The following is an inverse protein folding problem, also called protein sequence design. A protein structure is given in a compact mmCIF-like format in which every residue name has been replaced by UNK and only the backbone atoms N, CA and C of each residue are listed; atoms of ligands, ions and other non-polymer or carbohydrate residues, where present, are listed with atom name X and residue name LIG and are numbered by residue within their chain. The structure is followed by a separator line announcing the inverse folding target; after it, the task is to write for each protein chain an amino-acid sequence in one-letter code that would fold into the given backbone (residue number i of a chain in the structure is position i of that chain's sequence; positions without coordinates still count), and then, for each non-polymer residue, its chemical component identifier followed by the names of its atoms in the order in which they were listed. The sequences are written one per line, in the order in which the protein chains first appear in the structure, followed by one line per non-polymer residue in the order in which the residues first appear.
data_IF_820693427028
#
_entry.id   IF_820693427028
#
_cell.length_a   1.000
_cell.length_b   1.000
_cell.length_c   1.000
_cell.angle_alpha   90.00
_cell.angle_beta   90.00
_cell.angle_gamma   90.00
#
_symmetry.space_group_name_H-M   'P 1'
#
loop_
_entity.id
_entity.type
_entity.pdbx_description
1 polymer ?
#
# COMPACT_ATOMS: atom_id res chain seq x y z
N UNK A 1 5.99 -26.31 32.12
CA UNK A 1 6.17 -25.79 31.96
C UNK A 1 7.05 -26.46 30.09
N UNK A 2 6.61 -25.63 29.04
CA UNK A 2 6.91 -26.86 28.00
C UNK A 2 7.92 -25.39 27.39
N UNK A 3 8.90 -26.47 27.09
CA UNK A 3 10.63 -25.53 26.71
C UNK A 3 10.27 -24.97 25.39
N UNK A 4 10.61 -23.53 25.08
CA UNK A 4 10.01 -22.57 24.11
C UNK A 4 10.80 -23.24 23.00
N UNK A 5 12.56 -23.93 23.00
CA UNK A 5 13.44 -24.55 22.34
C UNK A 5 13.07 -26.16 21.73
N UNK A 6 11.85 -26.62 21.95
CA UNK A 6 11.18 -28.20 21.38
C UNK A 6 9.80 -27.87 20.54
N UNK A 7 9.43 -26.57 20.03
CA UNK A 7 8.31 -26.56 19.38
C UNK A 7 8.90 -26.98 17.50
N UNK A 8 7.89 -27.42 16.94
CA UNK A 8 8.14 -28.64 15.78
C UNK A 8 8.78 -27.61 14.84
N UNK A 9 9.48 -28.15 13.74
CA UNK A 9 9.67 -27.07 13.08
C UNK A 9 8.41 -26.11 12.09
N UNK A 10 7.63 -26.63 12.12
CA UNK A 10 6.62 -26.27 11.14
C UNK A 10 5.78 -25.29 12.26
N UNK A 11 5.97 -25.16 13.59
CA UNK A 11 5.36 -23.59 14.49
C UNK A 11 6.53 -22.87 13.83
N UNK A 12 7.28 -23.00 13.78
CA UNK A 12 8.38 -22.17 13.94
C UNK A 12 8.13 -21.31 12.18
N UNK A 13 8.30 -22.40 11.06
CA UNK A 13 8.01 -22.11 9.54
C UNK A 13 6.51 -20.97 9.69
N UNK A 14 5.49 -21.46 10.31
CA UNK A 14 3.91 -20.68 10.82
C UNK A 14 4.23 -19.65 11.47
N UNK A 15 5.19 -19.49 12.31
CA UNK A 15 5.63 -18.03 13.24
C UNK A 15 6.22 -16.98 12.48
N UNK A 16 6.84 -17.55 10.98
CA UNK A 16 7.36 -16.03 10.21
C UNK A 16 6.10 -15.90 9.06
N UNK A 17 5.15 -16.75 8.98
CA UNK A 17 3.85 -16.12 8.25
C UNK A 17 3.15 -15.48 8.56
N UNK A 18 3.35 -14.94 10.01
CA UNK A 18 2.73 -14.07 10.82
C UNK A 18 3.22 -12.74 11.00
N UNK A 19 2.53 -11.65 10.95
CA UNK A 19 3.35 -10.33 10.97
C UNK A 19 3.53 -10.24 12.79
N UNK A 20 5.22 -9.19 13.12
CA UNK A 20 4.80 -8.70 14.21
C UNK A 20 3.73 -7.83 14.87
N UNK A 21 3.10 -7.94 15.96
CA UNK A 21 2.47 -6.73 16.54
C UNK A 21 3.09 -5.75 16.78
N UNK A 22 3.29 -4.27 16.72
CA UNK A 22 3.77 -3.52 16.92
C UNK A 22 3.13 -2.95 18.48
N UNK A 23 3.85 -2.55 19.57
CA UNK A 23 3.29 -1.97 20.60
C UNK A 23 2.21 -0.85 20.63
N UNK A 24 2.00 -0.34 18.85
CA UNK A 24 0.94 0.88 19.39
C UNK A 24 0.18 0.18 17.54
N UNK A 25 -1.19 0.04 17.41
CA UNK A 25 -2.23 -0.08 16.32
C UNK A 25 -2.21 1.41 15.75
N UNK A 26 -2.72 1.03 14.48
CA UNK A 26 -3.43 2.00 13.64
C UNK A 26 -4.55 2.35 14.62
N UNK A 27 -4.67 3.55 15.13
CA UNK A 27 -6.16 4.09 15.37
C UNK A 27 -6.95 3.33 16.17
N UNK A 28 -6.04 2.65 17.31
CA UNK A 28 -6.21 1.85 18.41
C UNK A 28 -6.84 0.30 18.38
N UNK A 29 -6.79 -0.11 16.76
CA UNK A 29 -7.82 -1.20 16.26
C UNK A 29 -6.84 -2.37 17.30
N UNK A 30 -7.57 -3.61 17.21
CA UNK A 30 -7.50 -4.81 17.90
C UNK A 30 -6.23 -5.29 17.36
N UNK A 31 -5.15 -5.45 18.06
CA UNK A 31 -4.44 -6.78 17.83
C UNK A 31 -4.74 -7.87 17.56
N UNK A 32 -4.30 -8.15 16.38
CA UNK A 32 -4.29 -9.25 16.06
C UNK A 32 -2.81 -10.11 15.14
N UNK A 33 -2.42 -11.32 16.01
CA UNK A 33 -0.90 -11.95 15.67
C UNK A 33 -0.87 -12.69 14.38
N UNK A 34 -2.17 -13.64 14.60
CA UNK A 34 -2.71 -14.85 14.29
C UNK A 34 -3.71 -14.95 13.25
N UNK A 35 -3.53 -14.66 11.72
CA UNK A 35 -4.07 -14.77 10.76
C UNK A 35 -5.17 -15.77 10.71
N UNK A 36 -4.83 -16.97 10.49
CA UNK A 36 -6.00 -18.08 10.44
C UNK A 36 -6.95 -18.34 11.37
N UNK A 37 -8.00 -17.93 10.68
CA UNK A 37 -9.38 -18.05 11.07
C UNK A 37 -9.69 -16.63 11.31
N UNK A 38 -8.93 -15.40 10.73
CA UNK A 38 -9.19 -14.21 11.10
C UNK A 38 -10.64 -13.86 10.81
N UNK A 39 -11.71 -12.91 11.71
CA UNK A 39 -13.09 -12.28 11.75
C UNK A 39 -12.26 -10.56 11.81
N UNK A 40 -12.69 -10.28 10.61
CA UNK A 40 -12.18 -8.38 10.97
C UNK A 40 -13.19 -8.00 9.66
N UNK A 41 -14.12 -6.75 9.83
CA UNK A 41 -14.42 -6.17 8.66
C UNK A 41 -13.37 -5.33 7.71
N UNK A 42 -12.22 -4.78 8.92
CA UNK A 42 -11.03 -3.89 8.11
C UNK A 42 -9.47 -4.90 8.88
N UNK A 43 -8.79 -4.60 7.74
CA UNK A 43 -7.43 -5.42 8.59
C UNK A 43 -6.23 -4.45 7.91
N UNK A 44 -5.71 -4.13 9.22
CA UNK A 44 -4.06 -3.03 8.75
C UNK A 44 -3.42 -3.88 8.53
N UNK A 45 -1.78 -4.31 7.71
CA UNK A 45 -1.13 -5.36 7.51
C UNK A 45 0.16 -4.18 7.09
N UNK A 46 1.01 -4.06 8.18
CA UNK A 46 2.43 -2.99 7.43
C UNK A 46 3.44 -4.26 6.69
N UNK A 47 4.60 -3.63 5.71
CA UNK A 47 5.03 -4.32 5.21
C UNK A 47 6.29 -2.99 5.01
N UNK A 48 6.84 -2.79 6.14
CA UNK A 48 7.99 -1.72 6.47
C UNK A 48 9.37 -2.06 5.31
N UNK A 49 9.41 -2.82 4.46
CA UNK A 49 10.94 -3.37 2.94
C UNK A 49 10.20 -3.74 2.32
N UNK A 50 10.83 -3.12 0.90
CA UNK A 50 10.31 -3.55 -0.16
C UNK A 50 11.57 -4.58 -0.58
N UNK A 51 11.78 -5.12 -1.74
CA UNK A 51 12.89 -5.77 -2.19
C UNK A 51 14.20 -4.62 -2.43
N UNK A 52 15.19 -4.68 -1.91
CA UNK A 52 16.61 -3.72 -2.13
C UNK A 52 17.02 -3.94 -3.26
N UNK A 53 17.93 -2.87 -3.65
CA UNK A 53 18.52 -2.57 -4.76
C UNK A 53 19.83 -3.24 -4.33
N UNK A 54 20.25 -3.09 -3.18
CA UNK A 54 22.10 -3.34 -2.82
C UNK A 54 21.67 -4.43 -1.44
N UNK A 55 22.46 -5.64 -1.30
CA UNK A 55 22.39 -6.53 0.08
C UNK A 55 22.51 -5.27 1.38
N UNK A 56 22.70 -4.04 1.60
CA UNK A 56 22.60 -3.14 2.39
C UNK A 56 21.19 -2.34 2.51
N UNK A 57 20.29 -2.70 1.30
CA UNK A 57 19.25 -1.75 1.41
C UNK A 57 17.88 -1.92 1.81
N UNK A 58 17.91 -2.88 2.87
CA UNK A 58 16.42 -3.11 4.16
C UNK A 58 16.65 -2.01 5.28
N UNK A 59 18.07 -1.32 5.35
CA UNK A 59 17.65 0.27 6.32
C UNK A 59 17.77 1.38 5.58
N UNK A 60 16.58 1.66 5.24
CA UNK A 60 15.90 3.07 4.70
C UNK A 60 14.96 3.62 5.77
N UNK A 61 15.10 4.98 5.91
CA UNK A 61 14.11 5.39 6.72
C UNK A 61 12.48 5.41 6.32
N UNK A 62 11.89 5.12 5.20
CA UNK A 62 10.81 4.30 4.70
C UNK A 62 10.69 3.51 5.42
N UNK A 63 11.33 2.60 5.77
CA UNK A 63 11.08 1.13 7.12
C UNK A 63 10.37 1.49 8.04
N UNK A 64 10.77 2.94 8.71
CA UNK A 64 9.89 3.62 9.95
C UNK A 64 8.17 3.88 9.55
N UNK A 65 7.94 3.87 8.54
CA UNK A 65 6.85 4.41 8.32
C UNK A 65 5.11 3.86 8.90
N UNK A 66 5.64 2.50 8.62
CA UNK A 66 4.21 1.65 9.51
C UNK A 66 4.33 1.89 10.62
N UNK A 67 5.51 2.01 11.52
CA UNK A 67 5.50 1.81 13.08
C UNK A 67 4.84 4.14 13.52
N UNK A 68 5.49 4.63 12.87
CA UNK A 68 5.44 6.12 12.68
C UNK A 68 3.70 6.66 12.60
N UNK A 69 3.30 6.32 11.27
CA UNK A 69 1.89 6.34 10.90
C UNK A 69 0.92 5.66 12.30
N UNK A 70 1.08 4.08 12.83
CA UNK A 70 0.79 3.83 14.01
C UNK A 70 0.42 4.73 15.31
N UNK A 71 2.00 4.96 15.55
CA UNK A 71 2.17 5.84 16.58
C UNK A 71 1.55 7.41 16.45
N UNK A 72 1.47 8.02 15.45
CA UNK A 72 0.84 9.39 15.32
C UNK A 72 -0.87 9.38 15.04
N UNK A 73 -1.25 7.98 14.59
CA UNK A 73 -2.88 7.72 14.77
C UNK A 73 -3.05 7.83 16.18
N UNK A 74 -2.70 7.43 17.10
CA UNK A 74 -2.87 7.98 18.29
C UNK A 74 -3.37 9.19 18.67
N UNK A 75 -3.14 9.49 18.14
CA UNK A 75 -3.80 11.40 18.66
C UNK A 75 -4.93 11.72 17.34
N UNK A 76 -5.54 10.96 16.95
CA UNK A 76 -6.68 11.38 15.83
C UNK A 76 -8.03 10.49 16.95
N UNK A 77 -7.48 9.42 17.72
CA UNK A 77 -8.40 8.21 18.15
C UNK A 77 -8.70 8.85 19.84
N UNK A 78 -8.16 9.89 19.90
CA UNK A 78 -8.07 10.08 21.47
C UNK A 78 -9.43 10.56 21.84
N UNK A 79 -10.31 10.67 21.07
CA UNK A 79 -11.65 11.09 21.27
C UNK A 79 -12.07 10.54 20.00
N UNK A 80 -12.59 9.39 19.70
CA UNK A 80 -13.17 8.22 18.10
C UNK A 80 -14.83 9.01 18.47
N UNK A 81 -15.45 9.45 19.30
CA UNK A 81 -16.69 10.30 19.02
C UNK A 81 -16.69 11.52 18.75
N UNK A 82 -15.70 12.62 18.63
CA UNK A 82 -15.35 13.88 18.05
C UNK A 82 -15.69 13.54 16.38
N UNK A 83 -16.66 15.06 16.47
CA UNK A 83 -16.92 15.57 15.60
C UNK A 83 -15.77 15.29 13.77
N UNK A 84 -15.35 14.77 13.05
CA UNK A 84 -14.63 15.16 11.89
C UNK A 84 -15.07 15.26 10.52
N UNK A 85 -14.97 16.62 10.31
CA UNK A 85 -15.13 17.69 8.68
C UNK A 85 -14.81 16.56 7.74
N UNK A 86 -13.85 16.11 8.11
CA UNK A 86 -13.01 15.48 6.30
C UNK A 86 -14.48 14.39 6.12
N UNK A 87 -14.87 13.47 7.28
CA UNK A 87 -15.83 12.33 7.07
C UNK A 87 -17.01 12.40 7.59
N UNK A 88 -17.66 13.69 7.89
CA UNK A 88 -18.82 14.23 8.08
C UNK A 88 -19.43 13.63 9.04
N UNK A 89 -18.48 13.24 10.25
CA UNK A 89 -19.26 12.44 11.36
C UNK A 89 -18.22 12.22 12.43
N UNK A 90 -18.45 11.14 13.39
CA UNK A 90 -17.18 10.79 14.03
C UNK A 90 -16.54 9.40 13.20
N UNK A 91 -15.22 9.13 13.95
CA UNK A 91 -14.80 7.61 13.35
C UNK A 91 -15.23 6.42 13.02
N UNK A 92 -15.48 5.96 11.75
CA UNK A 92 -16.36 4.97 11.65
C UNK A 92 -17.74 5.28 11.36
N UNK A 93 -18.08 6.42 11.34
CA UNK A 93 -19.97 6.77 11.89
C UNK A 93 -20.20 6.57 13.04
N UNK A 94 -19.57 6.49 14.12
CA UNK A 94 -20.07 5.64 15.21
C UNK A 94 -20.17 4.40 15.39
N UNK A 95 -20.00 3.47 14.13
CA UNK A 95 -20.54 2.39 14.24
C UNK A 95 -19.49 1.48 15.36
N UNK A 96 -19.95 0.66 16.11
CA UNK A 96 -19.16 -0.45 17.41
C UNK A 96 -19.17 -1.54 16.58
N UNK A 97 -19.96 -1.79 15.27
CA UNK A 97 -20.12 -3.44 15.02
C UNK A 97 -19.56 -3.42 13.94
N UNK A 98 -18.18 -2.82 13.43
CA UNK A 98 -16.82 -3.25 13.31
C UNK A 98 -16.23 -3.27 13.77
N UNK A 99 -15.19 -4.47 13.18
CA UNK A 99 -14.68 -5.09 14.06
C UNK A 99 -13.19 -5.04 12.55
N UNK A 100 -12.61 -3.74 13.33
CA UNK A 100 -10.84 -3.02 13.11
C UNK A 100 -9.86 -3.76 13.44
N UNK A 101 -8.91 -4.41 13.00
CA UNK A 101 -8.04 -5.13 13.95
C UNK A 101 -6.37 -4.73 12.74
N UNK A 102 -5.16 -4.13 13.85
CA UNK A 102 -3.84 -4.34 12.99
C UNK A 102 -2.92 -5.76 13.30
N UNK A 103 -3.43 -5.85 12.24
CA UNK A 103 -2.64 -7.57 11.75
C UNK A 103 -0.79 -7.49 12.30
N UNK A 104 0.00 -6.05 12.90
CA UNK A 104 1.44 -6.46 12.50
C UNK A 104 1.75 -5.78 11.30
N UNK A 105 2.97 -6.04 11.39
CA UNK A 105 3.87 -6.26 9.92
C UNK A 105 4.81 -7.47 9.63
N UNK A 106 5.23 -7.48 8.30
CA UNK A 106 5.47 -8.69 7.76
C UNK A 106 6.88 -8.13 7.38
N UNK A 107 7.95 -8.76 8.47
CA UNK A 107 9.84 -8.11 8.43
C UNK A 107 10.51 -9.62 7.35
N UNK A 108 11.04 -9.13 6.27
CA UNK A 108 12.35 -10.19 6.28
C UNK A 108 13.09 -10.51 7.29
N UNK A 109 13.50 -12.18 7.11
CA UNK A 109 14.70 -12.33 7.77
C UNK A 109 15.89 -12.38 7.29
N UNK A 110 16.68 -11.09 7.91
CA UNK A 110 17.66 -10.23 7.00
C UNK A 110 19.25 -11.53 7.27
N UNK A 111 18.68 -12.92 8.31
CA UNK A 111 19.85 -14.05 8.33
C UNK A 111 19.73 -15.05 7.49
N UNK A 112 18.54 -15.21 6.50
CA UNK A 112 17.99 -16.59 6.17
C UNK A 112 17.01 -16.14 4.70
N UNK A 113 16.05 -15.09 4.36
CA UNK A 113 15.81 -14.49 3.05
C UNK A 113 17.14 -13.94 2.12
N UNK A 114 16.53 -14.26 1.03
CA UNK A 114 17.25 -13.73 0.29
C UNK A 114 16.77 -12.49 -0.43
N UNK A 115 17.03 -11.71 -0.96
CA UNK A 115 16.06 -10.29 -0.92
C UNK A 115 14.81 -10.32 -1.85
N UNK A 116 13.89 -9.77 -1.21
CA UNK A 116 12.48 -10.18 -2.02
C UNK A 116 11.72 -10.92 -1.58
N UNK A 117 12.52 -12.00 -0.87
CA UNK A 117 11.95 -13.92 0.05
C UNK A 117 10.40 -13.57 0.75
N UNK A 118 10.51 -12.50 1.56
CA UNK A 118 9.58 -11.61 2.51
C UNK A 118 8.36 -11.37 1.15
N UNK A 119 8.55 -11.47 0.57
CA UNK A 119 7.32 -11.07 -0.76
C UNK A 119 6.14 -12.02 -0.57
N UNK A 120 6.70 -13.29 -0.71
CA UNK A 120 5.54 -14.37 -0.60
C UNK A 120 5.02 -14.42 0.67
N UNK A 121 5.73 -14.08 2.06
CA UNK A 121 4.92 -14.03 3.16
C UNK A 121 3.73 -13.35 3.39
N UNK A 122 3.82 -12.20 2.57
CA UNK A 122 3.70 -10.86 2.64
C UNK A 122 2.37 -11.35 1.58
N UNK A 123 2.54 -11.73 0.59
CA UNK A 123 1.11 -12.07 -0.15
C UNK A 123 0.49 -12.97 0.47
N UNK A 124 0.99 -13.99 0.86
CA UNK A 124 0.02 -14.94 1.89
C UNK A 124 -0.26 -14.56 3.39
N UNK A 125 -0.05 -13.59 3.62
CA UNK A 125 -0.75 -12.91 4.93
C UNK A 125 -1.51 -12.04 4.53
N UNK A 126 -1.46 -11.22 3.44
CA UNK A 126 -2.67 -10.91 2.72
C UNK A 126 -3.84 -11.57 2.40
N UNK A 127 -3.49 -12.50 1.50
CA UNK A 127 -4.58 -13.80 1.09
C UNK A 127 -5.25 -14.19 2.13
N UNK A 128 -4.81 -13.80 3.28
CA UNK A 128 -5.90 -14.22 4.49
C UNK A 128 -6.79 -13.64 5.20
N UNK A 129 -5.58 -12.13 4.99
CA UNK A 129 -6.82 -11.23 5.55
C UNK A 129 -7.86 -10.75 4.33
N UNK A 130 -7.75 -11.18 2.58
CA UNK A 130 -8.81 -11.35 1.88
C UNK A 130 -10.00 -13.16 1.83
N UNK A 131 -9.29 -13.59 2.20
CA UNK A 131 -10.20 -14.94 2.81
C UNK A 131 -11.21 -14.95 4.20
N UNK A 132 -10.74 -13.42 4.57
CA UNK A 132 -11.83 -13.28 5.92
C UNK A 132 -12.85 -12.89 5.61
N UNK A 133 -12.88 -11.64 4.36
CA UNK A 133 -13.90 -10.95 4.04
C UNK A 133 -13.01 -9.37 4.14
N UNK A 134 -12.20 -9.45 5.20
CA UNK A 134 -11.89 -8.02 5.54
C UNK A 134 -11.12 -6.81 3.74
N UNK A 135 -11.43 -5.19 4.48
CA UNK A 135 -10.79 -4.52 3.61
C UNK A 135 -9.36 -4.19 4.47
N UNK A 136 -8.76 -4.76 3.40
CA UNK A 136 -7.30 -4.50 4.26
C UNK A 136 -6.81 -3.11 3.68
N UNK A 137 -5.63 -2.49 4.56
CA UNK A 137 -4.87 -1.45 4.53
C UNK A 137 -3.69 -1.75 5.06
N UNK A 138 -3.20 -1.44 3.55
CA UNK A 138 -1.70 -1.46 3.66
C UNK A 138 -0.48 -0.47 4.35
N UNK A 139 0.04 -0.66 5.48
CA UNK A 139 1.62 0.21 5.60
C UNK A 139 2.63 -0.02 5.14
N UNK A 140 2.47 1.04 4.13
CA UNK A 140 4.01 0.50 3.50
C UNK A 140 5.52 1.37 3.90
N UNK A 141 6.35 0.57 3.52
CA UNK A 141 7.89 1.33 3.48
C UNK A 141 8.25 1.78 2.18
N UNK A 142 8.97 1.27 1.06
CA UNK A 142 8.92 1.65 -0.19
C UNK A 142 8.23 1.26 -1.28
N UNK A 143 7.59 1.85 -2.53
CA UNK A 143 6.87 1.42 -3.06
C UNK A 143 6.59 0.09 -3.62
N UNK A 144 7.91 -0.47 -3.76
CA UNK A 144 7.92 -1.84 -4.25
C UNK A 144 7.00 -2.72 -3.47
N UNK A 145 6.69 -2.46 -2.34
CA UNK A 145 5.38 -3.81 -1.72
C UNK A 145 3.94 -3.98 -2.24
N UNK A 146 3.67 -2.61 -3.49
CA UNK A 146 2.48 -2.70 -3.80
C UNK A 146 2.90 -4.57 -5.03
N UNK A 147 3.86 -4.53 -5.28
CA UNK A 147 3.68 -5.84 -5.92
C UNK A 147 3.19 -7.31 -5.56
N UNK A 148 3.95 -7.63 -4.03
CA UNK A 148 3.67 -8.92 -3.82
C UNK A 148 1.90 -8.76 -2.93
N UNK A 149 1.06 -7.28 -2.71
CA UNK A 149 -0.19 -6.67 -2.26
C UNK A 149 -0.63 -7.42 -3.62
N UNK A 150 -0.47 -6.92 -4.74
CA UNK A 150 -1.36 -6.95 -5.81
C UNK A 150 -1.28 -8.40 -6.04
N UNK A 151 -0.37 -9.25 -5.99
CA UNK A 151 -0.43 -10.86 -6.10
C UNK A 151 -1.83 -11.41 -5.53
N UNK A 152 -2.05 -10.76 -4.10
CA UNK A 152 -2.68 -11.46 -3.54
C UNK A 152 -4.37 -11.70 -4.19
N UNK A 153 -4.48 -10.74 -5.10
CA UNK A 153 -5.76 -10.40 -5.90
C UNK A 153 -5.53 -11.66 -6.30
N UNK A 154 -4.78 -12.56 -6.88
CA UNK A 154 -4.78 -13.30 -8.12
C UNK A 154 -6.38 -13.85 -8.62
N UNK A 155 -7.18 -14.26 -7.41
CA UNK A 155 -8.47 -14.93 -7.30
C UNK A 155 -9.77 -14.11 -7.01
N UNK A 156 -9.37 -12.91 -6.97
CA UNK A 156 -10.64 -11.99 -6.66
C UNK A 156 -11.25 -11.70 -8.04
N UNK A 157 -10.47 -11.78 -9.33
CA UNK A 157 -11.23 -11.10 -10.43
C UNK A 157 -10.62 -10.00 -11.03
N UNK A 158 -10.96 -9.13 -11.98
CA UNK A 158 -10.65 -8.03 -12.51
C UNK A 158 -10.38 -6.67 -11.71
N UNK A 159 -9.10 -6.14 -11.60
CA UNK A 159 -9.45 -4.78 -10.48
C UNK A 159 -8.64 -3.45 -11.56
N UNK A 160 -8.88 -2.43 -11.22
CA UNK A 160 -8.38 -1.73 -11.50
C UNK A 160 -7.37 -0.82 -11.18
N UNK A 161 -5.77 -0.90 -11.12
CA UNK A 161 -5.13 -0.70 -10.20
C UNK A 161 -4.84 1.05 -10.44
N UNK A 162 -5.56 1.88 -9.39
CA UNK A 162 -5.45 3.29 -9.27
C UNK A 162 -4.12 3.59 -8.63
N UNK A 163 -3.08 4.25 -9.05
CA UNK A 163 -1.77 4.97 -9.06
C UNK A 163 -1.34 6.30 -8.51
N UNK A 164 -1.12 6.68 -7.27
CA UNK A 164 -0.92 8.18 -6.81
C UNK A 164 0.32 8.28 -7.15
N UNK A 165 1.28 8.62 -8.07
CA UNK A 165 2.89 8.94 -7.25
C UNK A 165 3.18 10.49 -8.74
N UNK A 166 4.57 10.70 -8.35
CA UNK A 166 5.22 11.35 -9.06
C UNK A 166 5.89 10.59 -9.98
N UNK A 167 5.65 9.43 -10.03
CA UNK A 167 6.86 8.34 -11.16
C UNK A 167 5.98 7.32 -11.64
N UNK A 168 6.24 7.12 -12.91
CA UNK A 168 5.88 5.96 -13.77
C UNK A 168 5.58 4.11 -13.01
N UNK A 169 6.81 4.17 -12.39
CA UNK A 169 6.81 2.92 -11.31
C UNK A 169 7.17 1.87 -12.34
N UNK A 170 7.78 1.98 -13.80
CA UNK A 170 7.38 0.94 -15.08
C UNK A 170 9.23 0.46 -15.11
N UNK A 171 9.91 0.71 -13.88
CA UNK A 171 10.97 -0.44 -14.93
C UNK A 171 10.92 -1.57 -14.75
N UNK A 172 11.57 -2.17 -15.63
CA UNK A 172 11.51 -3.87 -15.61
C UNK A 172 12.21 -4.08 -14.41
N UNK A 173 13.82 -3.78 -15.11
CA UNK A 173 14.86 -4.12 -13.61
C UNK A 173 16.41 -2.66 -13.23
N UNK A 174 16.17 -2.92 -12.43
CA UNK A 174 17.14 -1.79 -11.71
C UNK A 174 18.08 -2.47 -11.20
N UNK A 175 19.20 -2.55 -11.72
CA UNK A 175 20.44 -3.70 -11.13
C UNK A 175 20.65 -5.30 -10.88
N UNK A 176 19.80 -5.62 -11.43
CA UNK A 176 19.29 -7.14 -11.76
C UNK A 176 18.01 -7.17 -10.35
N UNK A 177 17.35 -6.28 -9.52
CA UNK A 177 15.79 -6.21 -8.96
C UNK A 177 14.99 -6.17 -10.08
N UNK A 178 14.12 -6.74 -10.11
CA UNK A 178 12.73 -6.82 -11.01
C UNK A 178 11.65 -5.83 -10.42
N UNK A 179 12.00 -6.65 -8.93
CA UNK A 179 10.58 -6.22 -7.83
C UNK A 179 10.90 -4.68 -6.84
N UNK A 180 12.13 -3.75 -7.27
CA UNK A 180 12.13 -2.74 -5.83
C UNK A 180 10.79 -2.07 -6.57
N UNK A 181 11.36 -0.72 -5.74
CA UNK A 181 10.36 0.23 -5.87
C UNK A 181 9.96 1.11 -6.93
N UNK A 182 10.99 1.22 -8.00
CA UNK A 182 10.71 1.82 -9.15
C UNK A 182 9.63 0.52 -10.70
N UNK A 183 9.55 -0.46 -9.38
CA UNK A 183 8.79 -1.39 -10.84
C UNK A 183 7.72 -2.34 -10.44
N UNK A 184 6.57 -1.59 -9.15
CA UNK A 184 5.59 -2.24 -8.74
C UNK A 184 4.63 -2.09 -9.94
N UNK A 185 4.54 -0.90 -10.66
CA UNK A 185 3.18 -1.02 -11.94
C UNK A 185 3.81 -1.98 -12.88
N UNK A 186 5.13 -2.30 -13.06
CA UNK A 186 5.34 -2.73 -14.85
C UNK A 186 4.78 -3.71 -14.10
N UNK A 187 5.31 -4.40 -12.78
CA UNK A 187 4.77 -5.97 -12.28
C UNK A 187 3.26 -6.05 -12.15
N UNK A 188 2.40 -5.20 -12.32
CA UNK A 188 1.16 -5.00 -11.91
C UNK A 188 0.90 -5.52 -13.31
N UNK A 189 1.29 -4.76 -14.15
CA UNK A 189 1.11 -4.79 -15.65
C UNK A 189 1.13 -6.36 -16.66
N UNK A 190 2.09 -7.06 -15.86
CA UNK A 190 2.00 -8.35 -16.37
C UNK A 190 1.24 -9.28 -15.65
N UNK A 191 0.37 -9.11 -14.61
CA UNK A 191 -0.81 -9.57 -13.76
C UNK A 191 -1.85 -9.66 -14.14
N UNK A 192 -2.58 -10.93 -14.60
CA UNK A 192 -3.97 -11.08 -15.51
C UNK A 192 -5.29 -11.04 -15.07
N UNK A 193 -5.13 -10.39 -13.64
CA UNK A 193 -6.06 -9.72 -12.97
C UNK A 193 -5.86 -8.04 -12.50
N UNK A 194 -5.14 -7.45 -13.47
CA UNK A 194 -4.66 -6.16 -13.45
C UNK A 194 -5.23 -5.58 -14.89
N UNK A 195 -6.40 -5.42 -15.18
CA UNK A 195 -7.11 -5.23 -16.35
C UNK A 195 -6.91 -3.38 -16.58
N UNK A 196 -6.77 -2.19 -15.92
CA UNK A 196 -6.43 -1.12 -15.90
C UNK A 196 -5.83 -0.60 -15.07
N UNK A 197 -4.63 0.48 -15.63
CA UNK A 197 -3.93 1.37 -14.73
C UNK A 197 -4.33 3.06 -15.15
N UNK A 198 -4.26 3.54 -14.02
CA UNK A 198 -4.67 4.96 -13.65
C UNK A 198 -3.69 5.42 -13.03
N UNK A 199 -2.48 6.39 -13.45
CA UNK A 199 -1.24 6.77 -12.76
C UNK A 199 -2.04 8.35 -13.04
N UNK A 200 -2.02 8.67 -11.56
CA UNK A 200 -2.57 9.78 -11.03
C UNK A 200 -1.21 10.82 -10.54
N UNK A 201 -0.52 11.91 -11.18
CA UNK A 201 -0.12 12.58 -10.34
C UNK A 201 1.17 13.09 -11.06
N UNK A 202 1.83 12.44 -12.07
CA UNK A 202 3.16 12.04 -12.74
C UNK A 202 3.43 13.81 -13.33
N UNK A 203 4.74 13.98 -13.07
CA UNK A 203 5.36 15.49 -13.10
C UNK A 203 6.37 15.30 -12.72
N UNK A 204 7.72 16.10 -13.50
CA UNK A 204 8.96 16.08 -13.13
C UNK A 204 9.64 15.57 -14.32
N UNK A 205 10.83 15.60 -14.35
CA UNK A 205 12.44 15.10 -15.08
C UNK A 205 12.22 13.95 -14.08
N UNK A 206 12.90 12.76 -14.46
CA UNK A 206 12.98 11.70 -13.77
C UNK A 206 12.04 10.72 -13.15
N UNK A 207 10.74 10.95 -13.54
CA UNK A 207 9.34 10.19 -12.94
C UNK A 207 9.04 9.22 -13.91
N UNK A 208 10.71 9.12 -14.57
CA UNK A 208 10.24 7.84 -15.67
C UNK A 208 11.45 7.81 -17.14
N UNK A 209 12.23 7.05 -17.80
CA UNK A 209 13.12 6.92 -18.78
C UNK A 209 11.84 6.68 -19.94
N UNK A 210 11.95 7.49 -21.28
CA UNK A 210 11.56 7.67 -22.18
C UNK A 210 11.01 5.94 -22.98
N UNK A 211 11.51 5.12 -22.88
CA UNK A 211 11.48 3.83 -22.89
C UNK A 211 10.26 3.14 -21.79
N UNK A 212 10.28 3.51 -20.68
CA UNK A 212 9.01 2.56 -19.80
C UNK A 212 7.67 3.74 -19.91
N UNK A 213 7.91 4.91 -19.92
CA UNK A 213 6.65 5.60 -20.42
C UNK A 213 5.78 5.37 -21.77
N UNK A 214 6.98 4.91 -23.10
CA UNK A 214 6.71 4.71 -24.13
C UNK A 214 5.37 3.03 -23.88
N UNK A 215 6.48 2.01 -23.20
CA UNK A 215 5.64 0.97 -23.01
C UNK A 215 4.66 0.84 -22.14
N UNK A 216 4.56 1.89 -21.15
CA UNK A 216 3.31 1.99 -20.21
C UNK A 216 2.11 2.62 -21.21
N UNK A 217 2.08 3.54 -21.93
CA UNK A 217 1.46 3.59 -23.10
C UNK A 217 0.98 2.85 -23.89
N UNK A 218 2.15 1.98 -24.65
CA UNK A 218 1.55 0.81 -25.08
C UNK A 218 0.81 -0.51 -24.86
N UNK A 219 0.79 -0.40 -23.43
CA UNK A 219 -0.22 -1.10 -22.55
C UNK A 219 -0.88 -1.29 -22.38
N UNK A 220 -1.27 -0.08 -22.45
CA UNK A 220 -2.56 1.10 -22.22
C UNK A 220 -2.85 1.46 -20.79
N UNK A 221 -1.84 1.95 -20.46
CA UNK A 221 -1.87 2.79 -18.91
C UNK A 221 -2.24 4.09 -18.96
N UNK A 222 -3.32 4.61 -18.21
CA UNK A 222 -3.58 5.86 -18.28
C UNK A 222 -2.71 6.88 -17.64
N UNK A 223 -1.55 7.44 -18.08
CA UNK A 223 -0.68 8.52 -17.67
C UNK A 223 -1.42 9.93 -17.45
N UNK A 224 -2.14 10.33 -16.04
CA UNK A 224 -2.74 11.60 -15.94
C UNK A 224 -1.62 12.38 -15.03
N UNK A 225 -1.09 13.39 -15.99
CA UNK A 225 0.05 14.52 -14.79
C UNK A 225 -0.69 15.03 -13.62
N UNK A 226 -0.32 15.26 -12.64
CA UNK A 226 -0.79 16.61 -12.11
C UNK A 226 -0.89 17.66 -11.97
N UNK A 227 -0.37 18.38 -13.01
CA UNK A 227 -1.02 19.39 -14.22
C UNK A 227 -2.47 19.40 -14.76
N UNK A 228 -2.78 18.14 -15.61
CA UNK A 228 -3.72 17.74 -15.95
C UNK A 228 -4.86 17.98 -14.92
N UNK A 229 -5.10 17.07 -13.70
CA UNK A 229 -5.38 17.19 -12.66
C UNK A 229 -5.80 18.33 -11.77
N UNK A 230 -5.15 19.11 -12.29
CA UNK A 230 -4.92 20.89 -11.39
C UNK A 230 -5.79 21.28 -12.49
N UNK A 231 -5.56 20.96 -13.76
CA UNK A 231 -6.34 21.85 -14.93
C UNK A 231 -7.98 21.94 -14.91
N UNK A 232 -8.34 20.09 -14.79
CA UNK A 232 -9.53 19.15 -15.15
C UNK A 232 -10.69 19.43 -14.03
N UNK A 233 -9.78 19.10 -12.51
CA UNK A 233 -10.22 18.95 -11.73
C UNK A 233 -10.47 17.55 -11.22
N UNK A 234 -10.54 17.21 -10.10
CA UNK A 234 -10.72 15.61 -9.94
C UNK A 234 -11.70 14.86 -10.03
N UNK A 235 -13.12 15.60 -10.48
CA UNK A 235 -14.14 15.28 -10.91
C UNK A 235 -14.22 14.64 -12.05
N UNK A 236 -13.15 15.31 -13.05
CA UNK A 236 -13.61 15.02 -14.33
C UNK A 236 -12.50 13.74 -14.82
N UNK A 237 -11.52 13.71 -13.79
CA UNK A 237 -10.37 12.10 -13.54
C UNK A 237 -11.51 10.95 -13.04
N UNK A 238 -11.77 11.33 -12.14
CA UNK A 238 -13.06 9.98 -11.79
C UNK A 238 -13.82 9.47 -12.56
N UNK A 239 -14.76 10.60 -13.30
CA UNK A 239 -15.58 10.44 -14.41
C UNK A 239 -14.69 9.98 -15.75
N UNK A 240 -13.48 9.50 -15.61
CA UNK A 240 -12.62 8.49 -16.51
C UNK A 240 -12.57 7.21 -15.93
N UNK A 241 -12.68 6.68 -15.12
CA UNK A 241 -12.25 5.22 -14.19
C UNK A 241 -13.69 4.72 -13.92
N UNK A 242 -13.74 3.77 -14.86
CA UNK A 242 -14.76 2.52 -14.70
C UNK A 242 -15.23 2.47 -13.55
N UNK A 243 -16.84 2.64 -13.60
CA UNK A 243 -17.63 2.26 -12.45
C UNK A 243 -17.50 0.56 -12.32
N UNK A 244 -16.52 0.03 -11.73
CA UNK A 244 -16.56 -1.24 -11.97
C UNK A 244 -16.45 -1.84 -10.09
N UNK A 245 -16.46 -0.73 -9.20
CA UNK A 245 -16.25 -1.22 -8.15
C UNK A 245 -15.18 -2.05 -7.46
N UNK A 246 -14.32 -2.31 -8.32
CA UNK A 246 -13.08 -2.73 -7.74
C UNK A 246 -11.73 -2.57 -8.22
N UNK A 247 -11.65 -1.57 -7.08
CA UNK A 247 -9.95 -0.81 -7.30
C UNK A 247 -9.04 -1.07 -6.22
N UNK A 248 -7.48 -1.27 -6.74
CA UNK A 248 -6.49 -1.17 -5.74
C UNK A 248 -6.18 0.30 -5.94
N UNK A 249 -6.22 0.70 -4.57
CA UNK A 249 -5.87 2.20 -4.51
C UNK A 249 -4.09 1.75 -3.83
N UNK A 250 -3.14 2.28 -4.73
CA UNK A 250 -1.80 2.60 -4.13
C UNK A 250 -1.72 4.04 -4.28
N UNK A 251 -1.06 4.37 -2.91
CA UNK A 251 -0.65 6.11 -2.41
C UNK A 251 1.14 6.14 -2.80
N UNK A 252 1.99 6.32 -3.50
CA UNK A 252 3.18 6.93 -3.16
C UNK A 252 2.76 8.09 -2.12
N UNK A 253 3.34 8.36 -1.18
CA UNK A 253 3.67 9.97 -0.66
C UNK A 253 3.84 11.02 -1.53
N UNK A 254 5.13 10.83 -2.35
CA UNK A 254 5.36 11.70 -3.14
C UNK A 254 4.56 12.14 -3.89
N UNK A 255 3.20 11.33 -4.71
CA UNK A 255 2.75 12.06 -5.80
C UNK A 255 1.68 12.99 -4.90
N UNK A 256 1.71 13.32 -3.91
CA UNK A 256 1.22 14.22 -2.47
C UNK A 256 1.83 15.70 -3.09
N UNK A 257 1.70 16.73 -2.83
CA UNK A 257 2.72 17.72 -3.02
C UNK A 257 3.17 17.92 -1.45
N UNK A 258 4.63 17.97 -1.86
CA UNK A 258 5.52 18.35 -0.59
C UNK A 258 4.69 18.87 0.85
N UNK A 259 3.96 20.20 -0.10
CA UNK A 259 3.58 21.06 1.42
C UNK A 259 2.31 20.75 2.25
N UNK A 260 2.41 19.57 1.67
CA UNK A 260 1.00 18.29 2.35
C UNK A 260 1.71 17.25 3.02
N UNK A 261 2.52 16.30 2.00
CA UNK A 261 3.68 15.31 2.97
C UNK A 261 4.80 16.03 2.32
N UNK A 262 5.64 16.39 3.39
CA UNK A 262 7.43 16.42 3.04
C UNK A 262 8.29 15.89 3.46
N UNK A 263 7.91 14.92 4.20
CA UNK A 263 8.57 13.29 4.57
C UNK A 263 8.49 12.38 3.00
N UNK A 264 9.53 12.62 2.61
CA UNK A 264 9.21 11.75 1.49
C UNK A 264 11.08 11.55 0.94
N UNK A 265 11.10 10.42 -0.16
CA UNK A 265 12.75 10.35 -0.42
C UNK A 265 12.57 10.97 -1.75
N UNK A 266 12.13 11.70 -2.52
CA UNK A 266 11.50 12.46 -3.99
C UNK A 266 10.75 13.00 -3.73
N UNK A 267 11.02 14.58 -2.93
CA UNK A 267 10.00 15.37 -3.05
C UNK A 267 9.55 16.04 -4.49
N UNK A 268 8.95 16.25 -4.79
CA UNK A 268 8.27 16.31 -6.26
C UNK A 268 7.32 17.44 -6.41
N UNK A 269 7.49 18.81 -6.51
CA UNK A 269 6.80 19.73 -6.30
C UNK A 269 5.69 19.89 -7.26
N UNK A 270 4.22 20.40 -7.29
CA UNK A 270 3.07 20.57 -7.82
C UNK A 270 2.49 19.54 -7.98
N UNK A 271 2.32 18.38 -6.82
CA UNK A 271 1.87 17.04 -6.98
C UNK A 271 0.12 17.27 -6.17
N UNK A 272 -0.44 16.25 -5.65
CA UNK A 272 -1.96 16.64 -5.23
C UNK A 272 -1.84 17.12 -3.80
N UNK A 273 -3.00 18.09 -4.13
CA UNK A 273 -3.33 18.69 -2.44
C UNK A 273 -4.07 17.76 -1.99
N UNK A 274 -4.29 17.96 -0.44
CA UNK A 274 -4.82 17.13 0.57
C UNK A 274 -6.57 17.15 -0.03
N UNK A 275 -7.43 18.47 -0.77
CA UNK A 275 -8.15 18.14 -0.79
C UNK A 275 -8.89 17.48 -2.37
N UNK A 276 -7.30 17.08 -3.06
CA UNK A 276 -7.41 16.11 -4.25
C UNK A 276 -8.00 15.16 -3.74
N UNK A 277 -6.69 14.48 -3.02
CA UNK A 277 -6.58 13.09 -2.08
C UNK A 277 -7.74 12.87 -1.79
N UNK A 278 -8.30 13.74 -0.81
CA UNK A 278 -9.88 13.13 -0.24
C UNK A 278 -11.03 13.05 -1.42
N UNK A 279 -11.10 14.14 -2.41
CA UNK A 279 -12.08 14.03 -3.71
C UNK A 279 -11.63 12.85 -4.06
N UNK A 280 -9.82 12.09 -4.72
CA UNK A 280 -10.03 10.62 -5.33
C UNK A 280 -10.23 9.78 -4.11
N UNK A 281 -10.44 9.97 -2.99
CA UNK A 281 -10.58 8.79 -2.05
C UNK A 281 -12.23 8.71 -1.76
N UNK A 282 -13.13 9.85 -1.32
CA UNK A 282 -14.05 9.63 -1.63
C UNK A 282 -14.84 9.16 -2.86
N UNK A 283 -14.63 9.58 -4.31
CA UNK A 283 -14.75 9.12 -5.02
C UNK A 283 -14.74 7.82 -5.72
N UNK A 284 -13.51 7.15 -5.44
CA UNK A 284 -13.58 5.64 -5.56
C UNK A 284 -14.79 4.93 -4.88
N UNK A 285 -15.35 5.30 -3.54
CA UNK A 285 -15.71 4.38 -2.73
C UNK A 285 -17.20 4.82 -2.73
N UNK A 286 -18.03 5.52 -3.35
CA UNK A 286 -19.41 6.16 -3.52
C UNK A 286 -20.10 4.96 -4.53
#
# INVERSE_FOLDING_TARGET
MTNPLTTPPHTLANSLLFPHVSHRTLLNAEPVADLHGLRADIAVLGMPFGAPYSAHGYSDDQSHTPLILRDLSDRIVRHPDHYDFDIDGPLLQGRRDIRFVDCGDVLPDIRTDKPGEHYARATAALRLILQAGALPIILGGNHGITTPMLRAYDQHGPITLIHVDAHVDWRDDVVGVREGLSSPIRRASEMDHVHEIFQLGLRMQGSGRLADVEDARRWGAHLITAYEIHDAGMAAILDRIPDNGRYYLSIDADGVDPTVMPAVAGPAPGGLSFVQMRQLIHGLVR
#
